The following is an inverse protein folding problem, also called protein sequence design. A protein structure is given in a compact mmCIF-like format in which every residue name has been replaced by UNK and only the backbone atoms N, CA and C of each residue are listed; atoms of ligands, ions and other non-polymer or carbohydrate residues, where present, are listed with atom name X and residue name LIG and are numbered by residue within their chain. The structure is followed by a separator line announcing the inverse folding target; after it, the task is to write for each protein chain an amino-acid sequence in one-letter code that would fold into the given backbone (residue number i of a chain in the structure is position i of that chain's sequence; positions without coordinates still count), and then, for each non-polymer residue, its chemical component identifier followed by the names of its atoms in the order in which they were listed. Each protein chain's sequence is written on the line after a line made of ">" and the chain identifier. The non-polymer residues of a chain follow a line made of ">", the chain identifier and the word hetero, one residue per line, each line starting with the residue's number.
data_IF_969582026482
#
_entry.id   IF_969582026482
#
_cell.length_a   1.000
_cell.length_b   1.000
_cell.length_c   1.000
_cell.angle_alpha   90.00
_cell.angle_beta   90.00
_cell.angle_gamma   90.00
#
_symmetry.space_group_name_H-M   'P 1'
#
loop_
_entity.id
_entity.type
_entity.pdbx_description
1 polymer ?
#
# COMPACT_ATOMS: atom_id res chain seq x y z
N UNK A 1 23.46 -9.09 -29.76
CA UNK A 1 23.40 -8.15 -28.80
C UNK A 1 24.61 -8.09 -27.97
N UNK A 2 24.98 -6.82 -27.35
CA UNK A 2 26.40 -6.73 -26.46
C UNK A 2 25.63 -7.23 -24.97
N UNK A 3 26.63 -7.61 -23.87
CA UNK A 3 26.32 -8.00 -23.12
C UNK A 3 25.90 -6.30 -22.21
N UNK A 4 26.20 -5.18 -22.76
CA UNK A 4 25.95 -3.58 -22.29
C UNK A 4 24.94 -3.41 -22.43
N UNK A 5 23.96 -3.88 -23.76
CA UNK A 5 22.44 -3.81 -23.88
C UNK A 5 21.86 -4.40 -23.09
N UNK A 6 22.20 -6.12 -22.98
CA UNK A 6 21.23 -6.56 -22.05
C UNK A 6 21.27 -6.11 -21.01
N UNK A 7 22.41 -5.53 -20.08
CA UNK A 7 22.33 -5.28 -18.64
C UNK A 7 21.25 -3.94 -19.15
N UNK A 8 21.23 -3.03 -19.84
CA UNK A 8 20.66 -1.99 -19.79
C UNK A 8 18.90 -2.22 -20.02
N UNK A 9 18.69 -2.98 -20.67
CA UNK A 9 17.35 -3.51 -20.84
C UNK A 9 16.66 -4.17 -20.22
N UNK A 10 18.06 -4.85 -18.79
CA UNK A 10 17.35 -4.97 -17.72
C UNK A 10 17.17 -4.25 -16.51
N UNK A 11 17.81 -2.82 -16.97
CA UNK A 11 17.81 -1.89 -15.53
C UNK A 11 16.57 -1.31 -16.47
N UNK A 12 16.34 -0.96 -17.67
CA UNK A 12 14.75 -0.44 -17.94
C UNK A 12 13.74 -0.90 -17.38
N UNK A 13 13.48 -2.17 -17.68
CA UNK A 13 12.78 -3.32 -17.04
C UNK A 13 12.49 -3.06 -15.59
N UNK A 14 13.40 -3.29 -14.66
CA UNK A 14 13.39 -2.86 -13.36
C UNK A 14 12.72 -1.40 -13.15
N UNK A 15 13.26 -0.14 -14.21
CA UNK A 15 12.59 0.82 -13.78
C UNK A 15 10.98 1.07 -13.78
N UNK A 16 10.66 0.18 -15.22
CA UNK A 16 9.43 0.24 -15.85
C UNK A 16 8.42 -0.58 -14.47
N UNK A 17 8.77 -1.49 -13.57
CA UNK A 17 8.38 -2.16 -12.65
C UNK A 17 8.25 -1.67 -11.20
N UNK A 18 9.73 -0.96 -10.98
CA UNK A 18 9.22 0.56 -9.97
C UNK A 18 8.32 1.57 -9.46
N UNK A 19 8.25 1.72 -10.87
CA UNK A 19 7.50 3.30 -11.40
C UNK A 19 5.65 2.90 -11.28
N UNK A 20 5.65 1.33 -11.69
CA UNK A 20 3.85 0.88 -11.49
C UNK A 20 4.36 0.60 -10.18
N UNK A 21 4.92 0.29 -9.02
CA UNK A 21 4.78 -0.06 -7.67
C UNK A 21 4.36 1.31 -7.34
N UNK A 22 5.04 2.43 -7.68
CA UNK A 22 4.49 3.72 -6.95
C UNK A 22 3.17 4.21 -7.61
N UNK A 23 2.85 3.76 -8.88
CA UNK A 23 1.64 4.21 -9.47
C UNK A 23 0.49 3.31 -8.47
N UNK A 24 0.51 2.18 -8.46
CA UNK A 24 -0.24 1.32 -7.59
C UNK A 24 -0.93 1.49 -6.34
N UNK A 25 0.52 2.00 -5.33
CA UNK A 25 0.39 2.43 -4.36
C UNK A 25 -0.28 3.22 -4.10
N UNK A 26 -0.43 4.54 -5.04
CA UNK A 26 -1.03 6.16 -5.18
C UNK A 26 -2.95 5.45 -5.34
N UNK A 27 -2.97 4.68 -6.20
CA UNK A 27 -4.27 4.03 -6.41
C UNK A 27 -4.61 3.36 -5.13
N UNK A 28 -4.41 2.69 -4.22
CA UNK A 28 -4.27 2.15 -3.01
C UNK A 28 -4.77 3.17 -1.64
N UNK A 29 -4.17 4.39 -2.35
CA UNK A 29 -4.06 5.08 -1.17
C UNK A 29 -5.70 6.02 -1.45
N UNK A 30 -5.74 6.14 -2.97
CA UNK A 30 -7.50 6.94 -3.30
C UNK A 30 -8.37 6.25 -2.51
N UNK A 31 -8.06 4.56 -2.74
CA UNK A 31 -8.77 3.88 -1.60
C UNK A 31 -9.22 3.85 -0.14
N UNK A 32 -7.73 4.21 0.26
CA UNK A 32 -7.75 4.65 1.37
C UNK A 32 -8.54 5.36 2.10
N UNK A 33 -8.39 6.63 1.30
CA UNK A 33 -8.92 8.20 1.68
C UNK A 33 -10.77 7.92 1.85
N UNK A 34 -11.62 7.07 0.46
CA UNK A 34 -12.66 6.67 0.71
C UNK A 34 -12.89 6.02 1.46
N UNK A 35 -12.41 5.26 1.91
CA UNK A 35 -12.49 4.74 3.19
C UNK A 35 -12.63 5.20 4.66
N UNK A 36 -11.55 6.00 5.02
CA UNK A 36 -11.62 7.43 5.99
C UNK A 36 -13.04 7.93 5.50
N UNK A 37 -13.02 8.65 4.40
CA UNK A 37 -14.68 9.28 4.26
C UNK A 37 -15.93 8.13 4.90
N UNK A 38 -15.31 7.03 4.82
CA UNK A 38 -16.56 5.87 5.13
C UNK A 38 -16.51 6.08 6.67
N UNK A 39 -15.39 5.61 7.09
CA UNK A 39 -15.04 5.71 8.48
C UNK A 39 -15.48 6.58 9.64
N UNK A 40 -15.35 7.73 9.20
CA UNK A 40 -15.33 9.22 9.43
C UNK A 40 -17.31 9.31 9.95
N UNK A 41 -18.05 9.33 8.67
CA UNK A 41 -19.16 8.84 8.88
C UNK A 41 -20.01 8.38 9.80
N UNK A 42 -19.16 7.21 10.16
CA UNK A 42 -19.78 6.18 10.97
C UNK A 42 -19.44 6.73 12.51
N UNK A 43 -18.28 6.96 12.34
CA UNK A 43 -17.62 7.55 13.60
C UNK A 43 -16.81 6.24 13.88
N UNK A 44 -16.27 5.21 13.34
CA UNK A 44 -15.29 3.90 13.13
C UNK A 44 -13.95 4.80 13.40
N UNK A 45 -13.11 3.81 14.20
CA UNK A 45 -11.79 3.82 14.39
C UNK A 45 -10.84 3.02 12.80
N UNK A 46 -9.99 4.08 12.64
CA UNK A 46 -9.06 3.87 11.76
C UNK A 46 -8.00 2.79 11.68
N UNK A 47 -7.92 2.26 12.91
CA UNK A 47 -7.32 0.74 13.20
C UNK A 47 -8.24 -0.59 12.76
N UNK A 48 -8.11 -1.55 11.96
CA UNK A 48 -8.83 -2.60 12.54
C UNK A 48 -7.43 -3.97 12.13
N UNK A 49 -7.16 -4.15 13.75
CA UNK A 49 -6.14 -4.97 13.41
C UNK A 49 -6.52 -6.68 13.04
N UNK A 50 -8.22 -6.58 12.88
CA UNK A 50 -8.65 -8.49 12.26
C UNK A 50 -8.15 -7.86 10.42
N UNK A 51 -8.50 -6.90 10.11
CA UNK A 51 -8.12 -6.39 8.51
C UNK A 51 -6.80 -6.43 8.32
N UNK A 52 -6.17 -6.23 9.21
CA UNK A 52 -4.75 -5.84 8.76
C UNK A 52 -3.87 -7.15 8.80
N UNK A 53 -4.06 -7.99 9.65
CA UNK A 53 -3.70 -9.26 10.29
C UNK A 53 -4.33 -10.59 8.78
N UNK A 54 -5.80 -10.44 8.49
CA UNK A 54 -6.36 -10.67 7.10
C UNK A 54 -5.16 -10.31 6.18
N UNK A 55 -5.08 -9.74 5.60
CA UNK A 55 -3.99 -8.95 4.49
C UNK A 55 -2.75 -9.13 4.59
N UNK A 56 -2.06 -9.06 5.80
CA UNK A 56 -0.90 -9.92 6.79
C UNK A 56 -0.76 -11.62 5.94
N UNK A 57 -1.74 -12.15 6.27
CA UNK A 57 -1.96 -13.67 5.97
C UNK A 57 -1.47 -14.03 4.61
N UNK A 58 -2.56 -12.85 3.90
CA UNK A 58 -2.63 -12.90 2.14
C UNK A 58 -0.79 -12.70 1.47
N UNK A 59 -0.24 -11.59 1.86
CA UNK A 59 0.84 -11.49 1.72
C UNK A 59 1.77 -12.08 2.17
N UNK A 60 1.71 -13.21 3.14
CA UNK A 60 2.56 -14.18 3.67
C UNK A 60 2.33 -15.13 2.56
N UNK A 61 0.95 -15.20 2.17
CA UNK A 61 0.81 -16.76 1.08
C UNK A 61 1.54 -16.31 -0.32
N UNK A 62 1.07 -15.13 -0.95
CA UNK A 62 1.76 -15.00 -2.07
C UNK A 62 2.86 -14.60 -1.68
N UNK A 63 4.02 -14.80 -1.21
CA UNK A 63 5.40 -14.25 -1.00
C UNK A 63 6.22 -14.98 -1.31
N UNK A 64 4.80 -16.75 -0.48
CA UNK A 64 5.45 -18.21 -0.99
C UNK A 64 5.12 -18.36 -1.82
N UNK A 65 4.35 -18.59 -2.68
CA UNK A 65 4.09 -18.79 -4.23
C UNK A 65 5.07 -18.20 -4.82
N UNK A 66 5.66 -16.91 -4.83
CA UNK A 66 6.51 -16.71 -5.70
C UNK A 66 7.66 -16.42 -5.03
N UNK A 67 7.96 -17.06 -4.27
CA UNK A 67 9.57 -17.55 -4.00
C UNK A 67 9.98 -15.72 -3.31
N UNK A 68 9.36 -15.16 -3.08
CA UNK A 68 9.28 -14.04 -2.55
C UNK A 68 10.09 -13.92 -0.71
N UNK A 69 11.02 -13.20 -0.53
CA UNK A 69 11.23 -13.41 0.77
C UNK A 69 10.07 -12.34 1.71
N UNK A 70 9.50 -13.27 2.47
CA UNK A 70 8.61 -12.86 3.34
C UNK A 70 9.20 -11.49 4.65
N UNK A 71 9.99 -11.28 5.07
CA UNK A 71 10.00 -10.30 5.40
C UNK A 71 10.41 -9.04 4.53
N UNK A 72 11.12 -8.78 3.62
CA UNK A 72 10.73 -8.14 2.26
C UNK A 72 9.18 -7.72 2.00
N UNK A 73 8.53 -8.89 1.98
CA UNK A 73 6.86 -8.21 1.67
C UNK A 73 6.07 -7.84 2.64
N UNK A 74 6.69 -8.08 3.87
CA UNK A 74 6.11 -7.43 5.00
C UNK A 74 6.12 -6.15 5.16
N UNK A 75 7.82 -5.57 5.38
CA UNK A 75 8.17 -4.28 5.15
C UNK A 75 6.96 -3.37 4.07
N UNK A 76 7.62 -3.81 2.91
CA UNK A 76 6.26 -3.24 2.12
C UNK A 76 5.24 -2.81 2.70
N UNK A 77 4.47 -3.81 2.93
CA UNK A 77 3.01 -4.36 3.39
C UNK A 77 3.01 -3.18 4.53
N UNK A 78 4.13 -3.38 5.77
CA UNK A 78 3.60 -2.10 6.93
C UNK A 78 4.00 -0.51 6.28
N UNK A 79 4.49 -0.37 5.32
CA UNK A 79 4.89 1.20 4.85
C UNK A 79 3.24 1.39 4.08
N UNK A 80 2.73 0.45 3.02
CA UNK A 80 2.01 0.62 2.88
C UNK A 80 0.57 0.97 3.43
N UNK A 81 0.54 0.28 4.95
CA UNK A 81 -0.53 0.13 5.70
C UNK A 81 -0.66 1.48 6.67
N UNK A 82 0.25 1.57 7.02
CA UNK A 82 0.77 3.38 7.62
C UNK A 82 0.18 4.36 6.66
N UNK A 83 0.73 4.69 5.38
CA UNK A 83 0.35 5.29 4.82
C UNK A 83 -0.90 5.55 4.75
N UNK A 84 -1.90 4.26 4.99
CA UNK A 84 -3.06 4.31 4.29
C UNK A 84 -4.09 4.59 5.79
N UNK A 85 -3.67 4.14 7.01
CA UNK A 85 -3.76 5.28 8.03
C UNK A 85 -3.83 6.60 8.52
N UNK A 86 -2.57 6.95 7.81
CA UNK A 86 -2.38 8.20 7.47
C UNK A 86 -3.15 9.01 7.21
N UNK A 87 -3.64 9.03 5.62
CA UNK A 87 -4.35 9.22 4.98
C UNK A 87 -5.61 9.34 5.64
N UNK A 88 -6.12 8.58 6.13
CA UNK A 88 -7.71 8.31 6.80
C UNK A 88 -7.85 8.86 7.98
N UNK A 89 -6.40 9.14 8.56
CA UNK A 89 -6.98 9.98 9.82
C UNK A 89 -6.89 11.83 9.65
N UNK A 90 -6.08 12.05 8.09
CA UNK A 90 -6.52 13.20 7.52
C UNK A 90 -7.72 13.68 7.08
N UNK A 91 -8.38 12.39 6.60
CA UNK A 91 -10.08 13.04 6.17
C UNK A 91 -10.49 13.08 6.97
N UNK A 92 -10.20 12.17 8.59
CA UNK A 92 -11.36 12.40 9.54
C UNK A 92 -10.83 13.18 10.45
N UNK A 93 -9.84 14.17 10.59
CA UNK A 93 -9.55 15.64 10.80
C UNK A 93 -9.83 16.63 9.64
N UNK A 94 -10.21 16.55 8.41
CA UNK A 94 -11.08 17.41 7.66
C UNK A 94 -12.26 17.63 7.95
N UNK A 95 -13.03 16.31 8.49
CA UNK A 95 -14.88 16.42 8.00
C UNK A 95 -15.18 16.86 9.89
N UNK A 96 -14.34 16.53 10.69
CA UNK A 96 -14.56 16.87 12.46
C UNK A 96 -14.49 18.68 12.57
N UNK A 97 -13.02 19.51 11.24
CA UNK A 97 -12.78 21.20 11.28
C UNK A 97 -14.54 21.54 10.67
N UNK A 98 -15.12 20.50 9.67
CA UNK A 98 -16.18 21.56 9.27
C UNK A 98 -17.70 21.05 10.07
N UNK A 99 -17.54 20.51 11.39
CA UNK A 99 -18.76 20.34 12.32
C UNK A 99 -18.61 21.50 13.44
N UNK A 100 -17.41 22.32 13.36
CA UNK A 100 -17.34 23.63 14.42
C UNK A 100 -17.78 25.51 13.54
#
# INVERSE_FOLDING_TARGET
>A
MSENEDLKNLRNEMTKITLEIIRLSGKRLVLARKIGEIKARRGMEVEDPKVEQELKNKVIELSREHNIDTDFSLKILNLLIEESKQVQRDVIKEGNKLQV
#
